data_IF_701684339149
#
_entry.id   IF_701684339149
#
_cell.length_a   1.000
_cell.length_b   1.000
_cell.length_c   1.000
_cell.angle_alpha   90.00
_cell.angle_beta   90.00
_cell.angle_gamma   90.00
#
_symmetry.space_group_name_H-M   'P 1'
#
loop_
_entity.id
_entity.type
_entity.pdbx_description
1 polymer ?
#
# COMPACT_ATOMS: atom_id res chain seq x y z
N UNK A 1 15.70 -6.30 10.45
CA UNK A 1 16.90 -6.00 9.23
C UNK A 1 15.67 -5.35 8.99
N UNK A 2 16.52 -3.74 8.73
CA UNK A 2 15.66 -2.63 8.24
C UNK A 2 14.77 -2.99 6.60
N UNK A 3 13.79 -2.91 6.58
CA UNK A 3 12.90 -3.09 4.97
C UNK A 3 12.57 -1.84 4.68
N UNK A 4 12.52 -1.45 3.56
CA UNK A 4 11.81 -0.31 2.87
C UNK A 4 11.01 -0.44 2.47
N UNK A 5 9.78 0.51 2.00
CA UNK A 5 8.56 0.14 1.12
C UNK A 5 8.68 1.68 0.42
N UNK A 6 8.51 1.15 -0.86
CA UNK A 6 8.32 2.52 -1.72
C UNK A 6 6.89 2.58 -1.66
N UNK A 7 6.45 3.91 -1.31
CA UNK A 7 5.25 3.78 -1.75
C UNK A 7 4.19 5.26 -2.44
N UNK A 8 3.63 5.18 -3.42
CA UNK A 8 3.41 6.14 -4.13
C UNK A 8 1.78 6.67 -4.53
N UNK A 9 1.78 7.70 -3.07
CA UNK A 9 0.60 7.88 -2.26
C UNK A 9 -1.00 9.35 -3.50
N UNK A 10 0.08 9.64 -3.97
CA UNK A 10 -0.58 10.68 -4.73
C UNK A 10 -1.55 10.53 -5.64
N UNK A 11 -1.35 9.83 -6.47
CA UNK A 11 -2.28 8.85 -7.44
C UNK A 11 -2.16 7.44 -7.87
N UNK A 12 -2.73 6.70 -6.83
CA UNK A 12 -2.15 5.31 -6.70
C UNK A 12 -3.05 4.69 -7.62
N UNK A 13 -2.81 3.22 -8.11
CA UNK A 13 -3.81 2.44 -9.10
C UNK A 13 -4.49 3.14 -9.91
N UNK A 14 -3.98 3.59 -10.57
CA UNK A 14 -4.71 4.22 -11.56
C UNK A 14 -5.35 3.57 -12.69
N UNK A 15 -5.02 2.20 -13.08
CA UNK A 15 -5.64 1.40 -14.07
C UNK A 15 -6.80 0.64 -13.26
N UNK A 16 -6.99 0.59 -11.97
CA UNK A 16 -8.41 1.06 -11.24
C UNK A 16 -9.23 1.99 -11.70
N UNK A 17 -9.26 2.71 -11.84
CA UNK A 17 -9.88 3.88 -12.09
C UNK A 17 -11.59 3.15 -12.80
N UNK A 18 -11.78 2.47 -13.83
CA UNK A 18 -12.80 1.96 -13.77
C UNK A 18 -14.11 1.65 -12.94
N UNK A 19 -13.55 1.50 -11.66
CA UNK A 19 -13.89 0.55 -11.02
C UNK A 19 -13.79 1.28 -9.00
N UNK A 20 -13.14 1.70 -9.47
CA UNK A 20 -12.77 2.85 -8.30
C UNK A 20 -12.70 4.26 -8.24
N UNK A 21 -13.33 4.82 -7.67
CA UNK A 21 -12.64 6.59 -7.53
C UNK A 21 -11.66 7.01 -7.08
N UNK A 22 -11.25 8.69 -7.04
CA UNK A 22 -9.89 8.63 -6.77
C UNK A 22 -9.59 7.94 -5.55
N UNK A 23 -10.43 8.48 -4.11
CA UNK A 23 -10.54 8.31 -2.76
C UNK A 23 -10.66 6.60 -2.48
N UNK A 24 -11.61 6.18 -3.07
CA UNK A 24 -11.47 5.12 -3.03
C UNK A 24 -10.15 4.02 -3.45
N UNK A 25 -9.17 4.19 -4.41
CA UNK A 25 -8.12 4.29 -5.32
C UNK A 25 -7.03 4.40 -3.80
N UNK A 26 -6.91 5.64 -3.03
CA UNK A 26 -6.05 6.01 -2.20
C UNK A 26 -6.67 5.18 -0.81
N UNK A 27 -7.80 5.11 -0.69
CA UNK A 27 -7.90 4.22 0.68
C UNK A 27 -7.70 2.79 0.71
N UNK A 28 -7.86 1.92 -0.80
CA UNK A 28 -7.29 0.44 -1.05
C UNK A 28 -5.67 0.79 -1.10
N UNK A 29 -4.99 1.71 -1.34
CA UNK A 29 -4.03 1.71 -1.32
C UNK A 29 -2.99 1.44 0.08
N UNK A 30 -3.77 2.35 0.83
CA UNK A 30 -2.82 2.66 2.01
C UNK A 30 -3.43 0.93 2.97
N UNK A 31 -4.32 0.45 2.55
CA UNK A 31 -4.76 -0.64 3.03
C UNK A 31 -3.59 -1.50 2.39
N UNK A 32 -3.12 -1.93 1.35
CA UNK A 32 -2.24 -2.94 1.20
C UNK A 32 -1.16 -2.82 1.50
N UNK A 33 -0.54 -1.53 1.42
CA UNK A 33 0.65 -1.16 2.61
C UNK A 33 0.07 -1.67 3.58
N UNK A 34 -0.30 -1.22 4.42
CA UNK A 34 -0.90 -1.72 6.02
C UNK A 34 -0.55 -3.60 5.71
N UNK A 35 -1.13 -3.84 5.16
CA UNK A 35 -1.11 -5.83 4.57
C UNK A 35 0.61 -6.10 4.33
N UNK A 36 1.24 -5.11 3.53
CA UNK A 36 2.87 -5.74 3.69
C UNK A 36 3.17 -5.48 4.83
N UNK A 37 2.87 -4.01 5.44
CA UNK A 37 3.93 -3.51 6.51
C UNK A 37 3.78 -5.25 7.58
N UNK A 38 2.79 -5.17 7.76
CA UNK A 38 2.60 -6.09 8.95
C UNK A 38 3.06 -7.78 8.46
N UNK A 39 2.58 -7.94 6.61
CA UNK A 39 3.87 -9.07 6.55
C UNK A 39 5.13 -9.17 6.81
N UNK A 40 5.37 -8.10 6.65
CA UNK A 40 7.35 -7.78 6.84
C UNK A 40 7.30 -7.75 8.31
N UNK A 41 6.64 -7.36 9.53
CA UNK A 41 6.76 -7.77 10.54
C UNK A 41 6.33 -9.21 11.01
N UNK A 42 5.60 -9.78 10.76
CA UNK A 42 5.77 -11.03 10.75
C UNK A 42 6.86 -12.39 10.33
N UNK A 43 7.71 -11.56 9.97
CA UNK A 43 8.86 -12.24 9.41
C UNK A 43 10.18 -11.73 10.34
N UNK A 44 9.61 -11.12 10.85
CA UNK A 44 10.77 -10.53 12.02
C UNK A 44 11.63 -9.19 11.09
N UNK A 45 10.95 -8.71 10.34
CA UNK A 45 11.25 -7.26 9.74
C UNK A 45 10.96 -6.30 10.44
N UNK A 46 12.00 -5.25 10.29
CA UNK A 46 11.70 -3.37 10.78
C UNK A 46 11.46 -2.62 9.10
N UNK A 47 10.11 -2.66 9.08
CA UNK A 47 9.82 -1.66 7.86
C UNK A 47 9.76 -0.19 7.96
#
# INVERSE_FOLDING_TARGET
MRVVVPFGGRDPKTRLAPFFDADERREFAVSMLRDVLDAVRAVGGDP
#
